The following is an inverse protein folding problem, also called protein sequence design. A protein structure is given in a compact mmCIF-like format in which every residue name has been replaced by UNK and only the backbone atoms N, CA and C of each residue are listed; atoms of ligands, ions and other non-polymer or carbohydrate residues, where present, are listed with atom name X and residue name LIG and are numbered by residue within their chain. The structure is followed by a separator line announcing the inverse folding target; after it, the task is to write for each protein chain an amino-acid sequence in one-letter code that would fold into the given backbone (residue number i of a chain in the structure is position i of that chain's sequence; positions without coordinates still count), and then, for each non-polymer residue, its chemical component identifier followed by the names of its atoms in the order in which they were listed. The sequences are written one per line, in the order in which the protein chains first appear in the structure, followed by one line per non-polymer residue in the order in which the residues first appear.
data_IF_104380879536
#
_entry.id   IF_104380879536
#
_cell.length_a   1.000
_cell.length_b   1.000
_cell.length_c   1.000
_cell.angle_alpha   90.00
_cell.angle_beta   90.00
_cell.angle_gamma   90.00
#
_symmetry.space_group_name_H-M   'P 1'
#
loop_
_entity.id
_entity.type
_entity.pdbx_description
1 polymer ?
#
# COMPACT_ATOMS: atom_id res chain seq x y z
N UNK A 1 17.12 -28.57 -33.43
CA UNK A 1 18.17 -27.90 -32.73
C UNK A 1 18.13 -26.48 -32.39
N UNK A 2 17.14 -25.93 -31.75
CA UNK A 2 17.41 -24.31 -31.59
C UNK A 2 18.16 -23.97 -30.68
N UNK A 3 19.02 -23.48 -31.45
CA UNK A 3 20.38 -22.66 -30.87
C UNK A 3 20.08 -20.98 -30.03
N UNK A 4 20.33 -21.86 -29.21
CA UNK A 4 19.84 -20.69 -27.85
C UNK A 4 21.26 -19.60 -28.26
N UNK A 5 20.16 -18.72 -28.74
CA UNK A 5 21.10 -17.31 -28.67
C UNK A 5 21.54 -16.28 -27.92
N UNK A 6 22.76 -16.22 -27.38
CA UNK A 6 22.58 -15.51 -26.03
C UNK A 6 23.05 -13.65 -26.33
N UNK A 7 22.23 -12.92 -25.84
CA UNK A 7 22.42 -11.51 -26.64
C UNK A 7 23.45 -10.91 -25.62
N UNK A 8 24.06 -9.78 -26.29
CA UNK A 8 25.73 -9.14 -25.66
C UNK A 8 25.56 -8.47 -24.67
N UNK A 9 24.06 -8.24 -24.76
CA UNK A 9 23.75 -7.04 -22.94
C UNK A 9 23.49 -8.40 -22.30
N UNK A 10 22.86 -9.28 -22.22
CA UNK A 10 23.08 -10.49 -20.95
C UNK A 10 23.95 -11.25 -21.37
N UNK A 11 25.18 -11.91 -22.39
CA UNK A 11 25.88 -12.26 -21.59
C UNK A 11 27.17 -11.18 -20.76
N UNK A 12 26.90 -9.75 -20.98
CA UNK A 12 27.89 -8.83 -19.68
C UNK A 12 27.28 -9.20 -18.48
N UNK A 13 25.91 -9.10 -17.94
CA UNK A 13 25.52 -9.47 -17.02
C UNK A 13 25.80 -11.08 -16.51
N UNK A 14 25.94 -12.02 -17.57
CA UNK A 14 26.17 -13.12 -16.84
C UNK A 14 27.92 -12.90 -16.23
N UNK A 15 28.72 -12.42 -16.77
CA UNK A 15 30.41 -12.20 -17.01
C UNK A 15 30.18 -11.70 -15.47
N UNK A 16 29.64 -10.57 -15.08
CA UNK A 16 29.46 -9.77 -14.28
C UNK A 16 29.09 -10.64 -13.14
N UNK A 17 27.92 -11.42 -13.09
CA UNK A 17 27.35 -12.00 -12.14
C UNK A 17 28.60 -13.35 -11.98
N UNK A 18 29.29 -14.05 -12.56
CA UNK A 18 29.83 -14.86 -12.71
C UNK A 18 31.26 -14.56 -11.96
N UNK A 19 31.59 -12.96 -11.82
CA UNK A 19 32.98 -12.64 -11.36
C UNK A 19 32.46 -12.18 -9.98
N UNK A 20 31.08 -11.91 -9.85
CA UNK A 20 31.02 -11.28 -8.10
C UNK A 20 30.94 -12.50 -7.27
N UNK A 21 30.92 -14.05 -8.04
CA UNK A 21 30.35 -14.99 -7.14
C UNK A 21 31.83 -15.69 -7.11
N UNK A 22 32.41 -15.93 -5.72
CA UNK A 22 33.32 -16.84 -5.48
C UNK A 22 33.32 -18.62 -5.62
N UNK A 23 32.38 -18.99 -6.07
CA UNK A 23 32.21 -20.14 -6.30
C UNK A 23 30.57 -20.58 -7.39
N UNK A 24 30.71 -19.91 -8.37
CA UNK A 24 29.78 -19.42 -9.46
C UNK A 24 28.77 -21.62 -9.43
N UNK A 25 28.32 -21.89 -9.43
CA UNK A 25 27.56 -23.33 -9.31
C UNK A 25 26.58 -23.17 -10.89
N UNK A 26 26.22 -24.45 -11.58
CA UNK A 26 26.23 -23.99 -13.14
C UNK A 26 24.67 -23.72 -12.74
N UNK A 27 23.89 -24.36 -11.69
CA UNK A 27 22.02 -24.55 -11.66
C UNK A 27 21.58 -22.58 -10.83
N UNK A 28 22.63 -22.47 -10.17
CA UNK A 28 22.31 -20.89 -9.59
C UNK A 28 22.74 -20.23 -11.09
N UNK A 29 23.77 -19.84 -11.84
CA UNK A 29 24.13 -19.48 -13.05
C UNK A 29 23.00 -19.20 -14.29
N UNK A 30 22.50 -21.07 -14.18
CA UNK A 30 21.70 -21.09 -15.09
C UNK A 30 20.14 -20.37 -14.83
N UNK A 31 20.14 -20.31 -13.55
CA UNK A 31 18.59 -19.97 -13.04
C UNK A 31 18.77 -18.31 -13.18
N UNK A 32 20.10 -17.51 -12.84
CA UNK A 32 20.17 -15.98 -13.21
C UNK A 32 19.99 -15.80 -14.39
N UNK A 33 20.17 -16.63 -15.43
CA UNK A 33 20.30 -16.72 -17.04
C UNK A 33 18.84 -16.66 -17.29
N UNK A 34 17.60 -17.43 -16.62
CA UNK A 34 16.65 -17.91 -16.76
C UNK A 34 15.89 -16.39 -15.80
N UNK A 35 16.48 -15.89 -15.05
CA UNK A 35 15.54 -14.53 -14.74
C UNK A 35 15.50 -13.69 -15.27
N UNK A 36 16.98 -13.44 -16.35
CA UNK A 36 16.85 -12.31 -17.28
C UNK A 36 16.62 -12.56 -18.54
N UNK A 37 16.35 -13.78 -19.11
CA UNK A 37 16.02 -14.09 -20.39
C UNK A 37 14.27 -14.07 -20.38
N UNK A 38 13.53 -14.44 -19.35
CA UNK A 38 11.92 -14.56 -19.15
C UNK A 38 11.92 -12.94 -18.18
N UNK A 39 12.46 -12.45 -18.38
CA UNK A 39 12.33 -11.09 -17.37
C UNK A 39 11.65 -11.47 -16.02
N UNK A 40 11.75 -12.24 -15.41
CA UNK A 40 11.09 -12.86 -13.48
C UNK A 40 11.69 -12.28 -12.50
N UNK A 41 11.19 -11.57 -11.84
CA UNK A 41 11.35 -10.94 -10.66
C UNK A 41 10.34 -11.38 -9.34
N UNK A 42 11.04 -12.38 -8.85
CA UNK A 42 10.66 -13.37 -8.00
C UNK A 42 10.19 -12.22 -6.69
N UNK A 43 8.89 -12.41 -6.54
CA UNK A 43 8.16 -12.13 -4.98
C UNK A 43 7.56 -12.76 -4.16
N UNK A 44 8.34 -12.71 -2.64
CA UNK A 44 7.39 -13.74 -1.72
C UNK A 44 6.58 -12.44 -0.94
N UNK A 45 5.06 -13.10 -0.95
CA UNK A 45 4.41 -12.75 -0.21
C UNK A 45 4.42 -13.33 1.14
N UNK A 46 5.46 -12.56 1.92
CA UNK A 46 4.89 -13.15 3.70
C UNK A 46 3.91 -13.25 4.21
N UNK A 47 2.96 -12.97 4.36
CA UNK A 47 1.85 -13.41 4.90
C UNK A 47 0.86 -14.73 4.55
N UNK A 48 0.57 -15.07 2.98
CA UNK A 48 0.31 -16.28 3.09
C UNK A 48 1.47 -17.54 2.51
N UNK A 49 2.46 -16.73 2.60
CA UNK A 49 3.83 -17.88 2.30
C UNK A 49 4.13 -18.37 1.05
N UNK A 50 3.60 -17.38 -0.12
CA UNK A 50 3.69 -17.84 -1.42
C UNK A 50 4.73 -16.81 -2.48
N UNK A 51 5.58 -18.30 -3.20
CA UNK A 51 6.19 -17.18 -4.09
C UNK A 51 6.26 -16.95 -5.33
N UNK A 52 6.01 -15.31 -5.95
CA UNK A 52 5.34 -15.54 -7.13
C UNK A 52 6.17 -15.31 -8.22
N UNK A 53 5.96 -15.15 -9.71
CA UNK A 53 7.10 -15.08 -10.45
C UNK A 53 7.09 -13.53 -10.82
N UNK A 54 5.91 -12.69 -10.83
CA UNK A 54 6.16 -11.21 -10.49
C UNK A 54 5.36 -10.78 -9.75
N UNK A 55 5.73 -9.05 -9.43
CA UNK A 55 4.48 -8.55 -8.36
C UNK A 55 3.09 -8.27 -9.16
N UNK A 56 3.66 -8.67 -10.41
CA UNK A 56 1.40 -7.94 -11.22
C UNK A 56 1.01 -9.60 -10.85
N UNK A 57 1.53 -10.63 -11.40
CA UNK A 57 0.82 -12.23 -10.99
C UNK A 57 0.49 -12.02 -9.70
N UNK A 58 1.01 -11.72 -8.50
CA UNK A 58 0.69 -11.76 -7.28
C UNK A 58 -0.26 -10.73 -6.88
N UNK A 59 -0.97 -9.56 -7.57
CA UNK A 59 -1.92 -9.04 -7.12
C UNK A 59 -3.04 -9.11 -7.96
N UNK A 60 -2.96 -10.02 -9.49
CA UNK A 60 -3.67 -10.62 -10.05
C UNK A 60 -4.09 -11.78 -9.38
N UNK A 61 -3.57 -13.10 -8.38
CA UNK A 61 -3.84 -13.74 -8.02
C UNK A 61 -4.47 -13.46 -6.69
N UNK A 62 -4.12 -12.32 -5.69
CA UNK A 62 -4.86 -12.37 -4.07
C UNK A 62 -5.80 -11.04 -4.52
N UNK A 63 -6.00 -10.56 -5.87
CA UNK A 63 -7.02 -9.80 -6.25
C UNK A 63 -8.78 -10.90 -6.62
N UNK A 64 -8.06 -11.66 -7.46
CA UNK A 64 -8.88 -12.83 -7.94
C UNK A 64 -9.61 -13.41 -6.83
N UNK A 65 -8.75 -13.91 -6.03
CA UNK A 65 -8.98 -14.42 -4.43
C UNK A 65 -10.15 -13.42 -3.58
N UNK A 66 -10.42 -12.31 -4.00
CA UNK A 66 -10.55 -11.00 -3.18
C UNK A 66 -10.14 -10.61 -1.87
N UNK A 67 -8.79 -11.25 -1.49
CA UNK A 67 -8.15 -10.60 -0.50
C UNK A 67 -7.27 -9.72 -0.42
N UNK A 68 -7.14 -8.86 -1.22
CA UNK A 68 -6.63 -7.60 -1.44
C UNK A 68 -7.36 -6.71 -0.87
N UNK A 69 -8.25 -6.26 -1.33
CA UNK A 69 -9.25 -4.78 -1.34
C UNK A 69 -10.95 -5.63 -0.66
N UNK A 70 -11.60 -4.54 -0.03
CA UNK A 70 -12.99 -4.60 -0.53
C UNK A 70 -13.31 -2.70 -0.26
N UNK A 71 -14.21 -2.97 -1.44
CA UNK A 71 -15.13 -1.40 -1.58
C UNK A 71 -15.79 -1.22 -0.59
N UNK A 72 -15.68 0.12 0.70
CA UNK A 72 -16.50 0.16 1.39
C UNK A 72 -17.08 1.81 1.15
N UNK A 73 -18.51 1.91 1.49
CA UNK A 73 -19.15 3.31 1.53
C UNK A 73 -18.70 4.11 3.18
N UNK A 74 -18.33 5.12 3.17
CA UNK A 74 -18.15 5.84 4.53
C UNK A 74 -19.26 6.71 4.64
N UNK A 75 -20.25 7.11 5.56
CA UNK A 75 -20.78 7.72 5.64
C UNK A 75 -20.31 8.82 7.06
N UNK A 76 -20.28 10.15 5.93
CA UNK A 76 -20.23 11.41 6.59
C UNK A 76 -21.19 12.15 6.80
N UNK A 77 -21.17 11.81 8.31
CA UNK A 77 -22.74 12.69 9.01
C UNK A 77 -21.97 14.00 9.75
N UNK A 78 -22.82 15.00 9.49
CA UNK A 78 -22.55 16.58 9.74
C UNK A 78 -23.07 16.18 11.53
N UNK A 79 -22.00 17.21 12.41
CA UNK A 79 -22.54 17.47 13.87
C UNK A 79 -24.04 17.71 14.33
N UNK A 80 -24.64 17.73 15.48
CA UNK A 80 -25.64 18.14 15.54
C UNK A 80 -26.30 19.73 15.32
N UNK A 81 -27.16 20.11 14.56
CA UNK A 81 -27.19 21.90 14.40
C UNK A 81 -26.90 22.64 15.99
N UNK A 82 -26.26 23.36 15.51
CA UNK A 82 -26.47 24.88 16.96
C UNK A 82 -27.12 25.18 17.57
N UNK A 83 -28.47 25.12 16.91
CA UNK A 83 -29.44 25.84 17.15
C UNK A 83 -30.84 24.68 16.75
N UNK A 84 -32.11 25.00 16.83
CA UNK A 84 -33.01 23.92 16.42
C UNK A 84 -34.61 24.95 16.45
N UNK A 85 -35.83 24.63 16.09
CA UNK A 85 -37.14 25.16 16.31
C UNK A 85 -37.46 25.23 17.09
N UNK A 86 -36.86 24.47 18.43
CA UNK A 86 -36.81 24.36 20.08
C UNK A 86 -36.33 25.61 20.67
N UNK A 87 -35.29 26.05 20.07
CA UNK A 87 -34.16 26.60 20.82
C UNK A 87 -34.64 27.85 21.11
N UNK A 88 -34.73 28.38 22.48
CA UNK A 88 -35.58 29.56 23.38
C UNK A 88 -34.88 31.01 23.17
N UNK A 89 -33.39 30.20 23.63
CA UNK A 89 -32.45 31.37 24.11
C UNK A 89 -31.26 30.88 23.13
N UNK A 90 -30.08 32.20 22.15
CA UNK A 90 -29.34 32.03 21.89
C UNK A 90 -28.46 32.64 22.43
N UNK A 91 -26.78 32.16 22.25
CA UNK A 91 -25.58 32.91 23.13
C UNK A 91 -24.40 32.66 22.08
N UNK A 92 -24.17 33.94 21.31
CA UNK A 92 -23.36 34.32 20.11
C UNK A 92 -21.97 35.24 20.74
N UNK A 93 -21.08 34.03 20.05
CA UNK A 93 -19.41 34.50 20.42
C UNK A 93 -19.45 35.91 19.86
N UNK A 94 -18.88 37.27 20.24
CA UNK A 94 -18.88 38.48 19.69
C UNK A 94 -17.64 38.57 18.76
N UNK A 95 -16.36 37.57 18.96
CA UNK A 95 -15.01 37.26 18.24
C UNK A 95 -15.59 36.68 17.02
N UNK A 96 -16.13 35.15 16.68
CA UNK A 96 -16.45 34.40 15.81
C UNK A 96 -17.57 34.09 15.56
N UNK A 97 -18.49 35.18 15.66
CA UNK A 97 -20.11 34.77 15.46
C UNK A 97 -20.40 33.19 16.03
N UNK A 98 -20.01 32.19 15.90
CA UNK A 98 -20.46 30.78 16.57
C UNK A 98 -21.25 31.25 17.42
N UNK A 99 -22.71 30.60 17.30
CA UNK A 99 -24.12 30.57 18.38
C UNK A 99 -23.81 29.23 18.67
N UNK A 100 -24.77 29.63 20.02
CA UNK A 100 -24.78 28.00 20.86
C UNK A 100 -26.53 28.40 21.17
N UNK A 101 -27.74 27.64 21.22
CA UNK A 101 -28.27 27.04 21.78
C UNK A 101 -28.55 26.40 23.18
N UNK A 102 -29.53 26.87 23.97
CA UNK A 102 -30.13 26.62 25.33
C UNK A 102 -30.29 25.19 25.51
N UNK A 103 -30.37 24.62 24.08
CA UNK A 103 -31.25 22.75 24.24
C UNK A 103 -30.20 22.06 23.34
N UNK A 104 -29.44 22.63 22.87
CA UNK A 104 -28.50 21.90 21.54
C UNK A 104 -27.71 20.84 22.60
N UNK A 105 -26.87 21.69 24.08
CA UNK A 105 -26.17 20.96 24.43
C UNK A 105 -26.25 20.45 25.99
N UNK A 106 -26.39 19.69 26.59
CA UNK A 106 -26.23 19.01 27.94
C UNK A 106 -26.16 20.50 29.09
N UNK A 107 -25.41 21.05 28.96
CA UNK A 107 -24.84 22.48 29.66
C UNK A 107 -24.28 23.56 28.49
N UNK A 108 -25.29 24.22 27.71
CA UNK A 108 -24.74 25.58 27.17
C UNK A 108 -23.82 26.27 27.59
N UNK A 109 -23.85 26.68 29.37
CA UNK A 109 -22.65 27.70 29.93
C UNK A 109 -21.28 26.72 29.83
N UNK A 110 -21.17 25.56 29.99
CA UNK A 110 -19.97 24.97 29.49
C UNK A 110 -19.42 24.70 28.33
N UNK A 111 -20.17 24.69 27.48
CA UNK A 111 -20.24 24.78 26.37
C UNK A 111 -19.17 26.19 25.56
N UNK A 112 -20.08 26.81 26.18
CA UNK A 112 -19.52 28.26 26.20
C UNK A 112 -17.80 28.20 26.36
N UNK A 113 -17.69 27.60 27.85
CA UNK A 113 -16.77 28.68 28.79
C UNK A 113 -15.80 27.45 27.59
N UNK A 114 -15.75 26.53 27.18
CA UNK A 114 -14.91 25.56 26.59
C UNK A 114 -14.69 26.21 25.39
N UNK A 115 -14.94 26.62 24.86
CA UNK A 115 -14.75 27.56 23.27
C UNK A 115 -14.72 28.51 24.20
N UNK A 116 -14.39 29.41 24.78
CA UNK A 116 -13.82 30.49 25.22
C UNK A 116 -12.32 30.11 25.59
N UNK A 117 -12.10 29.27 26.37
CA UNK A 117 -10.42 28.74 26.49
C UNK A 117 -9.75 28.53 25.26
N UNK A 118 -10.59 27.89 24.60
CA UNK A 118 -9.69 27.39 23.02
C UNK A 118 -9.65 28.82 21.98
N UNK A 119 -10.74 29.45 21.55
CA UNK A 119 -11.04 30.80 21.23
C UNK A 119 -9.71 31.71 20.79
N UNK A 120 -8.97 31.36 19.31
CA UNK A 120 -7.82 32.36 19.06
C UNK A 120 -7.86 33.27 19.25
N UNK A 121 -9.02 34.16 18.44
CA UNK A 121 -9.37 35.28 18.24
C UNK A 121 -9.80 36.17 19.40
N UNK A 122 -9.90 35.13 20.60
CA UNK A 122 -9.75 36.32 22.02
C UNK A 122 -9.18 36.64 22.55
N UNK A 123 -8.74 38.07 22.50
CA UNK A 123 -7.69 38.86 22.82
C UNK A 123 -7.84 39.03 24.40
N UNK A 124 -9.17 39.57 24.76
CA UNK A 124 -9.71 39.96 25.78
C UNK A 124 -9.31 39.59 27.22
N UNK A 125 -9.05 39.98 28.26
CA UNK A 125 -8.55 39.21 29.36
C UNK A 125 -9.32 40.38 30.55
N UNK A 126 -9.85 39.10 31.39
CA UNK A 126 -10.95 39.78 32.69
C UNK A 126 -9.81 38.84 33.80
N UNK A 127 -9.49 39.72 34.66
CA UNK A 127 -9.25 38.80 36.01
C UNK A 127 -7.92 38.24 35.90
N UNK A 128 -7.29 37.84 34.73
CA UNK A 128 -5.86 36.68 34.04
C UNK A 128 -6.32 35.61 33.67
N UNK A 129 -7.90 35.46 33.09
CA UNK A 129 -8.80 34.50 32.43
C UNK A 129 -9.33 35.27 30.96
N UNK A 130 -9.39 34.75 29.83
CA UNK A 130 -9.77 34.79 28.90
C UNK A 130 -11.41 35.59 29.24
N UNK A 131 -11.54 36.73 29.01
CA UNK A 131 -13.17 37.13 29.13
C UNK A 131 -14.02 36.27 28.03
N UNK A 132 -15.06 36.27 29.00
CA UNK A 132 -16.48 35.82 28.97
C UNK A 132 -17.45 36.68 28.43
N UNK A 133 -17.12 37.15 27.22
CA UNK A 133 -18.64 38.45 26.57
C UNK A 133 -19.16 37.24 25.73
N UNK A 134 -20.35 37.69 25.67
CA UNK A 134 -21.62 36.80 24.31
C UNK A 134 -22.78 38.26 24.36
N UNK A 135 -23.10 37.64 23.69
CA UNK A 135 -24.14 38.08 23.32
C UNK A 135 -25.24 37.15 23.62
N UNK A 136 -26.60 37.83 24.07
CA UNK A 136 -27.60 36.84 24.59
C UNK A 136 -28.87 37.37 23.75
N UNK A 137 -29.21 36.55 22.66
CA UNK A 137 -30.71 36.92 21.87
C UNK A 137 -31.87 35.99 22.83
N UNK A 138 -32.68 36.55 23.21
CA UNK A 138 -34.24 35.25 23.25
C UNK A 138 -35.24 35.79 22.22
N UNK A 139 -34.88 36.56 20.80
CA UNK A 139 -35.98 36.95 20.14
C UNK A 139 -35.89 36.15 18.86
N UNK A 140 -37.08 35.66 18.99
CA UNK A 140 -37.74 34.34 17.86
C UNK A 140 -37.10 34.63 16.34
N UNK A 141 -37.19 36.17 15.79
CA UNK A 141 -36.64 36.35 14.58
C UNK A 141 -34.97 36.25 14.04
N UNK A 142 -34.73 36.77 15.44
CA UNK A 142 -33.38 36.57 15.26
C UNK A 142 -32.44 35.18 15.66
N UNK A 143 -33.32 34.38 16.46
CA UNK A 143 -33.36 32.95 16.42
C UNK A 143 -33.33 31.94 15.61
N UNK A 144 -34.36 32.53 14.66
CA UNK A 144 -34.69 31.77 13.25
C UNK A 144 -34.10 32.05 12.04
N UNK A 145 -32.60 33.28 12.54
CA UNK A 145 -31.93 33.37 11.07
C UNK A 145 -30.72 32.44 11.57
N UNK A 146 -30.39 31.96 12.67
CA UNK A 146 -29.22 30.94 12.86
C UNK A 146 -29.81 29.97 12.82
N UNK A 147 -30.96 29.20 12.71
CA UNK A 147 -31.36 27.70 12.32
C UNK A 147 -30.57 27.75 10.66
N UNK A 148 -29.90 26.25 10.96
CA UNK A 148 -29.06 26.03 9.52
C UNK A 148 -29.96 25.19 9.11
N UNK A 149 -30.18 24.32 7.73
CA UNK A 149 -30.72 23.35 7.35
C UNK A 149 -29.44 22.34 7.56
N UNK A 150 -30.53 20.93 8.14
CA UNK A 150 -29.34 19.68 8.50
C UNK A 150 -28.65 19.41 7.19
N UNK A 151 -27.39 19.23 6.72
CA UNK A 151 -26.56 18.81 5.87
C UNK A 151 -26.58 17.51 5.84
N UNK A 152 -27.47 16.89 4.98
CA UNK A 152 -27.41 15.10 4.76
C UNK A 152 -26.05 14.92 4.83
N UNK A 153 -25.83 13.40 5.52
CA UNK A 153 -24.68 12.81 5.31
C UNK A 153 -24.20 12.32 3.90
N UNK A 154 -23.13 12.91 3.70
CA UNK A 154 -21.92 12.74 2.39
C UNK A 154 -21.33 11.17 2.62
N UNK A 155 -21.97 10.44 1.49
CA UNK A 155 -21.70 9.20 1.29
C UNK A 155 -19.97 9.87 0.24
N UNK A 156 -18.66 8.27 0.84
CA UNK A 156 -17.98 8.42 -0.04
C UNK A 156 -17.08 6.85 -0.05
N UNK A 157 -17.30 6.61 -1.21
CA UNK A 157 -16.95 5.16 -1.58
C UNK A 157 -15.23 5.51 -1.43
N UNK A 158 -14.61 4.17 -0.23
CA UNK A 158 -13.19 3.94 -0.34
C UNK A 158 -12.99 2.42 -0.60
N UNK A 159 -11.64 2.58 -0.56
CA UNK A 159 -11.29 0.92 -0.41
C UNK A 159 -10.55 0.47 0.48
N UNK A 160 -10.56 -0.61 1.77
CA UNK A 160 -10.31 -0.73 2.41
C UNK A 160 -9.15 -1.93 2.13
N UNK A 161 -7.87 -2.17 2.41
CA UNK A 161 -7.10 -3.21 2.45
C UNK A 161 -7.30 -4.56 3.26
N UNK A 162 -7.68 -5.15 2.81
CA UNK A 162 -8.20 -6.46 3.25
C UNK A 162 -7.15 -7.46 3.86
N UNK A 163 -6.17 -6.97 4.09
CA UNK A 163 -4.54 -6.77 4.85
C UNK A 163 -4.58 -6.65 5.84
N UNK A 164 -4.81 -5.69 5.96
CA UNK A 164 -4.49 -4.33 6.94
C UNK A 164 -5.61 -3.71 7.88
N UNK A 165 -7.17 -3.65 6.83
CA UNK A 165 -7.91 -2.82 6.88
C UNK A 165 -7.42 -1.27 6.82
N UNK A 166 -6.01 -0.59 6.38
CA UNK A 166 -6.03 0.45 6.22
C UNK A 166 -6.70 0.91 4.92
N UNK A 167 -7.48 2.31 5.06
CA UNK A 167 -8.33 3.07 4.28
C UNK A 167 -7.65 3.87 3.24
N UNK A 168 -8.09 3.38 1.71
CA UNK A 168 -7.58 3.90 0.72
C UNK A 168 -8.89 4.84 -0.09
N UNK A 169 -8.48 6.18 -0.43
CA UNK A 169 -9.26 6.95 -2.07
C UNK A 169 -9.54 5.90 -3.26
N UNK A 170 -8.38 5.41 -3.47
CA UNK A 170 -8.52 4.48 -4.77
C UNK A 170 -7.98 3.15 -4.94
N UNK A 171 -8.56 1.97 -5.81
CA UNK A 171 -7.87 0.59 -5.90
C UNK A 171 -6.70 0.98 -5.96
N UNK A 172 -6.04 1.53 -6.93
CA UNK A 172 -4.61 2.09 -7.60
C UNK A 172 -3.52 2.43 -6.03
N UNK A 173 -3.70 2.84 -5.48
CA UNK A 173 -3.44 3.24 -4.05
C UNK A 173 -2.92 1.79 -3.15
N UNK A 174 -4.45 0.95 -3.13
CA UNK A 174 -4.42 -0.10 -2.73
C UNK A 174 -3.16 -1.04 -3.13
N UNK A 175 -3.35 -1.46 -4.37
CA UNK A 175 -2.11 -1.86 -5.00
C UNK A 175 -0.76 -1.37 -4.98
N UNK A 176 -0.21 -0.29 -5.05
CA UNK A 176 1.15 0.31 -4.52
C UNK A 176 1.35 -0.17 -3.02
N UNK A 177 0.23 0.65 -2.39
CA UNK A 177 0.42 -0.20 -0.39
C UNK A 177 1.06 -1.70 -0.60
N UNK A 178 0.23 -2.52 -1.37
CA UNK A 178 0.53 -4.06 -1.56
C UNK A 178 1.63 -4.26 -2.01
N UNK A 179 2.52 -3.72 -2.63
CA UNK A 179 3.17 -4.05 -4.14
C UNK A 179 4.98 -3.50 -2.78
N UNK A 180 4.47 -2.45 -2.35
CA UNK A 180 5.71 -2.12 -1.77
C UNK A 180 5.82 -2.53 0.00
N UNK A 181 5.04 -2.92 -0.08
CA UNK A 181 4.93 -3.45 1.89
C UNK A 181 4.97 -4.52 2.38
N UNK A 182 4.42 -5.40 1.28
CA UNK A 182 3.95 -6.81 1.51
C UNK A 182 4.41 -7.83 0.57
N UNK A 183 4.93 -7.53 -0.47
CA UNK A 183 5.77 -8.45 -1.65
C UNK A 183 7.22 -8.43 -1.04
N UNK A 184 8.41 -9.37 -0.83
CA UNK A 184 9.92 -8.65 -0.85
C UNK A 184 10.66 -9.87 -1.84
N UNK A 185 11.23 -8.44 -2.84
CA UNK A 185 12.12 -9.50 -4.08
C UNK A 185 12.76 -10.77 -3.49
N UNK A 186 12.81 -11.93 -4.36
CA UNK A 186 13.89 -12.53 -4.44
C UNK A 186 14.46 -12.94 -5.29
N UNK A 187 15.78 -13.37 -5.50
CA UNK A 187 16.23 -13.95 -6.57
C UNK A 187 15.74 -15.52 -6.89
N UNK A 188 15.74 -16.09 -8.11
CA UNK A 188 15.23 -17.10 -8.56
C UNK A 188 16.01 -18.59 -7.87
N UNK A 189 17.16 -18.04 -7.80
CA UNK A 189 18.13 -19.25 -7.39
C UNK A 189 18.03 -19.30 -5.82
N UNK A 190 17.71 -18.57 -5.08
CA UNK A 190 16.68 -18.46 -3.56
C UNK A 190 15.56 -19.48 -3.38
N UNK A 191 14.76 -19.20 -4.30
CA UNK A 191 13.74 -19.51 -4.59
C UNK A 191 13.55 -21.21 -4.28
N UNK A 192 14.30 -21.92 -4.94
CA UNK A 192 14.78 -23.58 -4.45
C UNK A 192 15.18 -23.49 -3.02
N UNK A 193 15.66 -23.06 -2.74
CA UNK A 193 16.57 -23.21 -1.39
C UNK A 193 15.46 -23.01 -0.32
N UNK A 194 14.38 -22.16 -0.19
CA UNK A 194 13.28 -21.94 0.57
C UNK A 194 12.27 -22.96 1.29
N UNK A 195 12.59 -23.02 2.20
CA UNK A 195 11.74 -24.44 2.66
C UNK A 195 10.35 -23.54 3.50
N UNK A 196 10.10 -22.34 3.93
CA UNK A 196 8.98 -21.86 4.60
C UNK A 196 8.12 -21.47 3.27
N UNK A 197 8.07 -20.83 2.67
CA UNK A 197 7.68 -20.81 0.96
C UNK A 197 7.67 -21.45 -0.13
N UNK A 198 6.27 -21.27 -0.23
CA UNK A 198 5.88 -22.29 -1.61
C UNK A 198 5.81 -21.66 -2.81
N UNK A 199 6.41 -21.90 -3.90
CA UNK A 199 6.33 -21.10 -5.23
C UNK A 199 4.74 -21.83 -5.79
N UNK A 200 3.93 -20.59 -6.33
CA UNK A 200 2.52 -20.76 -6.71
C UNK A 200 2.83 -21.46 -8.12
N UNK A 201 1.53 -22.19 -8.47
CA UNK A 201 1.56 -22.99 -9.32
C UNK A 201 2.22 -22.90 -10.76
N UNK A 202 1.56 -21.70 -11.28
CA UNK A 202 2.51 -21.26 -12.39
C UNK A 202 3.92 -21.49 -12.76
N UNK A 203 3.87 -20.83 -11.03
CA UNK A 203 5.67 -20.88 -11.09
C UNK A 203 6.54 -21.97 -11.37
N UNK A 204 5.74 -23.14 -10.45
CA UNK A 204 6.56 -24.40 -10.76
C UNK A 204 6.44 -24.80 -11.79
N UNK A 205 5.44 -24.86 -12.63
CA UNK A 205 4.94 -25.18 -14.23
C UNK A 205 6.24 -24.77 -15.24
N UNK A 206 6.19 -23.11 -14.59
CA UNK A 206 7.82 -22.78 -15.29
C UNK A 206 9.18 -23.41 -14.88
N UNK A 207 9.47 -24.23 -13.56
CA UNK A 207 10.40 -25.06 -13.38
C UNK A 207 10.60 -26.06 -13.94
N UNK A 208 9.19 -26.96 -14.19
CA UNK A 208 9.46 -28.15 -14.69
C UNK A 208 9.55 -28.25 -16.02
N UNK A 209 9.26 -26.75 -16.58
CA UNK A 209 9.50 -26.82 -18.21
C UNK A 209 10.74 -26.53 -18.65
N UNK A 210 11.34 -25.27 -17.65
CA UNK A 210 12.72 -24.81 -18.00
C UNK A 210 14.19 -25.98 -17.05
N UNK A 211 13.87 -26.70 -16.10
CA UNK A 211 14.54 -27.24 -15.24
C UNK A 211 15.20 -28.35 -16.07
N UNK A 212 15.50 -29.05 -17.43
CA UNK A 212 15.34 -30.13 -18.10
C UNK A 212 16.98 -30.06 -18.48
N UNK A 213 17.69 -31.27 -18.19
CA UNK A 213 18.96 -31.45 -18.37
C UNK A 213 19.09 -31.13 -20.05
N UNK A 214 18.56 -31.52 -20.56
CA UNK A 214 18.70 -31.02 -22.27
C UNK A 214 18.81 -29.63 -22.40
N UNK A 215 17.91 -29.09 -21.87
CA UNK A 215 18.20 -27.29 -21.92
C UNK A 215 19.25 -27.09 -20.76
N UNK A 216 19.48 -27.56 -20.22
CA UNK A 216 21.06 -26.83 -19.06
C UNK A 216 22.92 -27.47 -19.93
N UNK A 217 22.07 -28.11 -21.04
CA UNK A 217 23.50 -28.49 -21.62
C UNK A 217 23.33 -27.69 -22.71
N UNK A 218 22.35 -27.69 -23.31
CA UNK A 218 22.36 -26.39 -24.68
C UNK A 218 22.61 -25.29 -23.71
N UNK A 219 22.63 -24.59 -22.79
CA UNK A 219 23.12 -23.42 -21.96
C UNK A 219 24.78 -23.81 -21.89
N UNK A 220 24.88 -24.58 -21.48
CA UNK A 220 26.72 -25.08 -21.32
C UNK A 220 27.32 -24.78 -22.91
N UNK A 221 26.90 -25.51 -23.63
CA UNK A 221 26.89 -26.07 -24.89
C UNK A 221 27.05 -24.19 -25.71
N UNK A 222 26.06 -23.28 -25.52
CA UNK A 222 26.08 -21.56 -25.77
C UNK A 222 27.09 -20.83 -25.48
N UNK A 223 27.28 -21.03 -23.77
CA UNK A 223 28.69 -20.64 -23.49
C UNK A 223 29.71 -20.85 -23.93
N UNK A 224 29.78 -22.15 -24.24
CA UNK A 224 31.20 -22.61 -24.59
C UNK A 224 32.29 -21.70 -25.76
N UNK A 225 30.77 -21.34 -26.68
CA UNK A 225 31.39 -20.84 -27.71
C UNK A 225 31.98 -19.49 -27.23
N UNK A 226 32.16 -19.08 -26.29
CA UNK A 226 32.54 -17.58 -25.62
C UNK A 226 33.69 -18.03 -25.08
N UNK A 227 35.08 -17.44 -25.19
CA UNK A 227 35.97 -17.37 -24.65
C UNK A 227 36.56 -17.10 -22.79
N UNK A 228 35.47 -16.03 -23.03
CA UNK A 228 35.14 -15.51 -21.73
C UNK A 228 34.45 -16.75 -20.67
N UNK A 229 33.88 -17.41 -21.14
CA UNK A 229 33.10 -18.52 -19.84
C UNK A 229 33.98 -19.96 -20.17
N UNK A 230 35.08 -19.75 -21.17
CA UNK A 230 35.80 -21.01 -20.40
C UNK A 230 36.57 -22.09 -19.16
N UNK A 231 36.60 -21.06 -18.19
CA UNK A 231 37.03 -21.26 -16.97
C UNK A 231 36.29 -21.64 -16.28
N UNK A 232 34.91 -20.90 -16.45
CA UNK A 232 33.92 -21.55 -15.67
C UNK A 232 33.12 -22.92 -16.20
N UNK A 233 33.23 -22.83 -17.91
CA UNK A 233 32.46 -24.08 -18.27
C UNK A 233 33.22 -25.45 -17.63
N UNK A 234 34.50 -25.56 -18.52
CA UNK A 234 35.58 -26.68 -17.80
C UNK A 234 35.33 -26.62 -16.23
N UNK A 235 34.95 -25.62 -14.80
CA UNK A 235 35.14 -26.33 -13.82
C UNK A 235 33.62 -27.02 -14.01
N UNK A 236 32.73 -26.84 -14.28
CA UNK A 236 31.22 -27.33 -14.03
C UNK A 236 31.20 -28.37 -14.57
N UNK A 237 31.89 -28.87 -16.37
CA UNK A 237 32.12 -30.47 -16.56
C UNK A 237 33.15 -31.17 -16.11
N UNK A 238 34.46 -30.51 -15.38
CA UNK A 238 35.17 -31.51 -14.50
C UNK A 238 34.31 -31.92 -13.05
N UNK A 239 33.31 -31.17 -12.19
CA UNK A 239 32.86 -31.17 -11.37
C UNK A 239 31.72 -32.51 -11.24
N UNK A 240 30.82 -32.86 -12.71
CA UNK A 240 30.07 -34.34 -12.71
C UNK A 240 31.14 -35.49 -13.05
#
# INVERSE_FOLDING_TARGET
MSTLSITGTLKAELIKYLEEQNSAELLDTYLFFLEKKFDLHPVVFVKDKIIYQNADDAVAKVTEEGKLWHKTEIKIGYGPPSINEETKKIYICPFTGKVFGDNTHPNPQDAIYDWVSKCPENTEMAGGVKAKRFFISEDPEVIKNYIKPVKEPVSKAVYSSAITGKLFNSKEAVIADFKKNYLKPIALAEVQSQKRFKPHENFLVLFQEQLQEDKIEAFVEALAQYEEFHPYVSEWVEEE
#
